data_IF_297034599030
#
_entry.id   IF_297034599030
#
_cell.length_a   1.000
_cell.length_b   1.000
_cell.length_c   1.000
_cell.angle_alpha   90.00
_cell.angle_beta   90.00
_cell.angle_gamma   90.00
#
_symmetry.space_group_name_H-M   'P 1'
#
loop_
_entity.id
_entity.type
_entity.pdbx_description
1 polymer ?
#
# COMPACT_ATOMS: atom_id res chain seq x y z
N UNK A 1 -4.97 -1.58 -1.93
CA UNK A 1 -4.29 -1.32 -0.58
C UNK A 1 -3.20 0.33 -1.52
N UNK A 2 -2.36 0.81 -0.74
CA UNK A 2 -1.89 2.11 -1.58
C UNK A 2 -1.38 2.34 -2.41
N UNK A 3 -0.24 1.61 -2.88
CA UNK A 3 0.50 1.09 -4.11
C UNK A 3 0.19 0.25 -4.98
N UNK A 4 0.48 0.29 -5.97
CA UNK A 4 -0.14 -1.39 -7.72
C UNK A 4 0.63 -1.91 -7.21
N UNK A 5 1.96 -1.92 -6.55
CA UNK A 5 3.16 -2.60 -6.95
C UNK A 5 4.21 -3.08 -5.78
N UNK A 6 4.80 -3.72 -5.65
CA UNK A 6 5.69 -3.58 -4.71
C UNK A 6 7.16 -3.28 -4.48
N UNK A 7 7.53 -2.98 -6.05
CA UNK A 7 8.49 -1.84 -6.25
C UNK A 7 8.10 -0.63 -6.03
N UNK A 8 6.83 -0.57 -6.20
CA UNK A 8 5.97 1.15 -5.72
C UNK A 8 6.26 1.34 -4.03
N UNK A 9 5.93 0.60 -3.44
CA UNK A 9 5.98 0.16 -1.84
C UNK A 9 7.48 0.49 -1.67
N UNK A 10 8.71 -0.10 -2.21
CA UNK A 10 9.63 0.16 -1.44
C UNK A 10 10.17 1.62 -1.99
N UNK A 11 10.24 1.80 -2.57
CA UNK A 11 10.62 3.15 -3.74
C UNK A 11 9.72 4.48 -2.48
N UNK A 12 8.76 4.37 -2.20
CA UNK A 12 8.05 4.90 -1.25
C UNK A 12 8.63 5.16 0.40
N UNK A 13 9.15 3.93 0.86
CA UNK A 13 9.66 3.98 1.96
C UNK A 13 11.26 4.80 1.77
N UNK A 14 12.12 4.75 0.29
CA UNK A 14 13.35 4.91 0.46
C UNK A 14 13.38 6.95 0.17
N UNK A 15 12.26 7.39 -0.46
CA UNK A 15 11.44 8.87 -0.69
C UNK A 15 10.45 8.84 -0.47
N UNK A 16 9.72 8.87 0.92
CA UNK A 16 8.18 9.41 1.14
C UNK A 16 7.82 10.73 0.81
N UNK A 17 8.56 11.91 0.44
CA UNK A 17 8.36 13.23 0.34
C UNK A 17 8.18 13.21 -1.01
N UNK A 18 8.59 12.76 -2.36
CA UNK A 18 8.75 12.86 -3.36
C UNK A 18 7.41 11.79 -4.01
N UNK A 19 7.33 10.33 -3.22
CA UNK A 19 6.35 9.33 -3.16
C UNK A 19 5.15 10.18 -2.91
N UNK A 20 4.75 10.16 -1.84
CA UNK A 20 3.79 11.36 -1.11
C UNK A 20 3.68 12.46 -2.21
N UNK A 21 4.06 13.18 -2.81
CA UNK A 21 3.74 14.15 -3.83
C UNK A 21 3.61 13.54 -4.96
N UNK A 22 3.90 12.54 -5.68
CA UNK A 22 3.74 12.05 -6.87
C UNK A 22 2.23 11.15 -6.79
N UNK A 23 1.75 10.72 -5.62
CA UNK A 23 0.49 9.90 -4.90
C UNK A 23 -0.67 10.49 -5.62
N UNK A 24 -1.51 9.37 -6.44
CA UNK A 24 -2.78 9.92 -6.88
C UNK A 24 -3.69 8.43 -6.18
N UNK A 25 -4.89 9.38 -6.06
CA UNK A 25 -5.99 7.96 -5.50
C UNK A 25 -5.95 6.87 -6.76
N UNK A 26 -5.73 7.09 -7.70
CA UNK A 26 -5.41 6.12 -9.15
C UNK A 26 -4.78 4.82 -8.96
N UNK A 27 -3.82 5.15 -7.71
CA UNK A 27 -2.74 3.92 -7.44
C UNK A 27 -3.41 3.42 -6.40
N UNK A 28 -4.55 3.81 -5.50
CA UNK A 28 -4.87 2.89 -4.39
C UNK A 28 -5.81 1.98 -5.33
N UNK A 29 -5.81 0.63 -5.12
CA UNK A 29 -6.57 -0.28 -5.51
C UNK A 29 -7.60 -0.84 -4.58
N UNK A 30 -8.46 0.15 -4.21
CA UNK A 30 -9.96 0.81 -3.69
C UNK A 30 -11.11 -0.31 -3.91
N UNK A 31 -11.87 -1.47 -3.53
CA UNK A 31 -13.16 -1.81 -3.75
C UNK A 31 -13.73 -0.80 -4.48
N UNK A 32 -14.72 -1.28 -5.15
CA UNK A 32 -15.70 -0.35 -5.77
C UNK A 32 -17.12 -0.27 -4.82
N UNK A 33 -17.21 0.72 -4.35
CA UNK A 33 -17.69 0.81 -2.71
C UNK A 33 -18.53 2.07 -2.77
N UNK A 34 -19.63 2.30 -4.01
CA UNK A 34 -20.07 3.47 -4.62
C UNK A 34 -20.46 3.83 -3.30
N UNK A 35 -21.57 3.95 -2.11
CA UNK A 35 -22.13 4.43 -0.94
C UNK A 35 -20.71 5.43 -0.32
N UNK A 36 -19.36 4.68 0.00
CA UNK A 36 -18.33 4.87 0.68
C UNK A 36 -17.43 5.97 -0.49
N UNK A 37 -17.41 5.99 -1.65
CA UNK A 37 -16.49 6.25 -2.65
C UNK A 37 -16.41 7.28 -2.60
N UNK A 38 -17.07 8.36 -2.17
CA UNK A 38 -17.45 9.71 -1.94
C UNK A 38 -16.50 10.17 -1.04
N UNK A 39 -16.01 9.95 -0.07
CA UNK A 39 -15.28 10.50 0.95
C UNK A 39 -13.76 10.01 1.44
N UNK A 40 -13.52 8.65 0.53
CA UNK A 40 -12.26 7.78 0.49
C UNK A 40 -10.71 8.77 0.51
N UNK A 41 -11.23 10.22 -0.04
CA UNK A 41 -10.16 11.33 0.03
C UNK A 41 -10.09 12.73 1.18
N UNK A 42 -11.08 12.55 1.57
CA UNK A 42 -11.22 13.75 1.93
C UNK A 42 -10.22 14.49 2.97
N UNK A 43 -9.77 13.61 3.78
CA UNK A 43 -8.44 14.20 4.55
C UNK A 43 -7.41 14.87 3.60
N UNK A 44 -7.52 14.58 2.45
CA UNK A 44 -6.37 15.08 1.80
C UNK A 44 -6.84 16.77 1.08
N UNK A 45 -8.01 16.84 1.46
CA UNK A 45 -8.42 18.11 1.07
C UNK A 45 -8.39 18.92 2.40
N UNK A 46 -8.04 18.52 3.63
CA UNK A 46 -7.04 19.28 5.12
C UNK A 46 -5.96 19.38 4.35
N UNK A 47 -5.42 21.09 3.92
CA UNK A 47 -4.26 21.29 3.77
C UNK A 47 -3.71 21.37 5.32
N UNK A 48 -3.87 21.29 6.65
CA UNK A 48 -3.65 21.47 7.80
C UNK A 48 -3.04 20.04 8.49
N UNK A 49 -4.20 18.92 7.94
CA UNK A 49 -4.02 17.93 8.30
C UNK A 49 -3.09 17.09 7.92
N UNK A 50 -2.44 17.59 6.33
CA UNK A 50 -1.59 17.18 5.24
C UNK A 50 0.03 17.54 5.84
N UNK A 51 -0.15 19.04 6.30
CA UNK A 51 0.85 19.78 6.90
C UNK A 51 1.84 19.07 8.47
N UNK A 52 0.30 18.81 8.96
CA UNK A 52 0.86 18.05 10.27
C UNK A 52 1.73 16.92 9.99
N UNK A 53 1.12 15.66 9.36
CA UNK A 53 1.55 14.70 8.88
C UNK A 53 2.81 14.67 8.61
N UNK A 54 3.08 15.86 7.44
CA UNK A 54 4.36 16.06 6.75
C UNK A 54 5.36 16.39 8.11
N UNK A 55 5.22 17.38 8.41
CA UNK A 55 5.89 17.56 9.38
C UNK A 55 6.32 16.47 10.95
N UNK A 56 5.97 14.89 10.92
CA UNK A 56 6.44 13.89 11.64
C UNK A 56 6.93 12.98 10.54
N UNK A 57 7.11 13.25 9.13
CA UNK A 57 8.44 12.21 9.25
C UNK A 57 9.92 12.75 9.40
N UNK A 58 10.35 11.19 9.93
CA UNK A 58 11.50 10.84 10.53
C UNK A 58 12.31 10.25 10.08
N UNK A 59 11.86 9.81 8.71
CA UNK A 59 12.74 8.60 7.94
C UNK A 59 13.82 9.74 7.16
N UNK A 60 14.75 9.14 7.30
CA UNK A 60 16.69 9.25 6.87
C UNK A 60 16.28 8.82 5.54
N UNK A 61 16.67 9.30 4.43
CA UNK A 61 16.92 9.27 2.99
C UNK A 61 18.08 7.90 3.08
N UNK A 62 18.20 7.04 2.39
CA UNK A 62 19.43 5.97 2.22
C UNK A 62 19.23 6.20 0.13
N UNK A 63 20.37 6.65 -0.33
CA UNK A 63 20.94 6.34 -1.28
C UNK A 63 21.01 4.92 -1.54
N UNK A 64 19.83 4.98 -2.26
CA UNK A 64 19.86 3.24 -3.41
C UNK A 64 19.68 3.63 -4.75
N UNK A 65 20.42 2.67 -5.52
CA UNK A 65 20.43 2.51 -7.16
C UNK A 65 18.98 1.70 -7.57
N UNK A 66 18.36 1.30 -8.43
CA UNK A 66 17.54 0.95 -9.20
C UNK A 66 17.79 -0.70 -8.89
N UNK A 67 19.15 -1.05 -9.32
CA UNK A 67 19.82 -2.29 -9.18
C UNK A 67 19.50 -2.97 -8.13
N UNK A 68 19.72 -2.13 -6.76
CA UNK A 68 19.75 -2.66 -5.46
C UNK A 68 18.09 -2.66 -5.05
N UNK A 69 17.13 -1.29 -5.78
CA UNK A 69 16.35 -1.57 -5.53
C UNK A 69 15.72 -2.87 -5.88
N UNK A 70 15.78 -3.55 -7.34
CA UNK A 70 15.20 -4.90 -8.32
C UNK A 70 15.95 -6.10 -7.10
N UNK A 71 16.89 -5.97 -6.59
CA UNK A 71 17.85 -6.85 -5.49
C UNK A 71 16.57 -6.82 -4.31
N UNK A 72 16.31 -6.06 -3.91
CA UNK A 72 15.00 -5.95 -2.29
C UNK A 72 14.20 -6.88 -3.19
N UNK A 73 13.42 -6.21 -4.34
CA UNK A 73 12.35 -6.79 -4.31
C UNK A 73 12.37 -8.30 -4.87
N UNK A 74 12.97 -8.69 -5.40
CA UNK A 74 13.44 -10.30 -5.59
C UNK A 74 13.78 -10.62 -4.34
N UNK A 75 14.47 -10.38 -3.35
CA UNK A 75 14.73 -10.85 -1.71
C UNK A 75 12.89 -10.85 -1.48
N UNK A 76 12.06 -10.54 -1.56
CA UNK A 76 10.98 -9.69 -0.83
C UNK A 76 10.23 -10.60 -1.45
N UNK A 77 10.41 -10.99 -2.90
CA UNK A 77 9.53 -11.96 -3.82
C UNK A 77 9.95 -13.33 -3.15
N UNK A 78 11.23 -13.84 -2.83
CA UNK A 78 11.74 -14.80 -2.30
C UNK A 78 11.22 -15.54 -0.99
N UNK A 79 10.48 -14.51 -0.05
CA UNK A 79 9.84 -14.79 1.23
C UNK A 79 8.43 -15.38 0.90
N UNK A 80 8.29 -15.57 -0.17
CA UNK A 80 6.34 -16.26 -0.39
C UNK A 80 6.98 -17.59 -0.42
N UNK A 81 6.21 -18.13 0.36
CA UNK A 81 6.70 -19.38 0.88
C UNK A 81 5.77 -20.17 -0.02
N UNK A 82 5.81 -21.54 -0.33
CA UNK A 82 5.56 -22.53 -1.34
C UNK A 82 3.77 -22.24 -1.01
N UNK A 83 3.23 -22.30 0.11
CA UNK A 83 1.89 -22.62 0.16
C UNK A 83 1.43 -21.39 0.72
N UNK A 84 1.62 -20.43 -0.15
CA UNK A 84 1.26 -18.62 0.45
C UNK A 84 -0.20 -18.37 -0.42
N UNK A 85 -0.07 -19.55 -1.87
CA UNK A 85 -1.52 -19.44 -2.33
C UNK A 85 -2.39 -20.01 -2.36
N UNK A 86 -2.19 -21.53 -0.81
CA UNK A 86 -3.09 -22.79 -0.41
C UNK A 86 -3.20 -22.21 1.24
N UNK A 87 -4.51 -22.10 1.15
CA UNK A 87 -5.65 -22.30 2.45
C UNK A 87 -4.90 -22.87 3.62
N UNK A 88 -4.79 -22.85 4.81
CA UNK A 88 -6.08 -22.11 5.39
C UNK A 88 -6.02 -20.64 5.30
N UNK A 89 -4.49 -20.32 4.71
CA UNK A 89 -4.44 -18.55 4.96
C UNK A 89 -5.32 -18.34 4.02
N UNK A 90 -5.75 -17.01 4.29
CA UNK A 90 -6.87 -16.28 3.27
C UNK A 90 -8.48 -16.09 3.14
N UNK A 91 -9.36 -15.60 2.76
CA UNK A 91 -11.11 -15.42 3.18
C UNK A 91 -11.21 -16.70 2.48
N UNK A 92 -12.03 -17.07 3.88
CA UNK A 92 -13.03 -19.00 3.48
C UNK A 92 -13.81 -18.47 2.62
N UNK A 93 -14.31 -19.78 2.04
CA UNK A 93 -15.70 -20.01 1.43
C UNK A 93 -16.71 -19.81 2.08
N UNK A 94 -16.77 -20.15 3.33
CA UNK A 94 -17.93 -19.93 4.23
C UNK A 94 -17.28 -19.31 5.65
N UNK A 95 -18.54 -18.48 6.49
CA UNK A 95 -18.06 -18.27 7.89
C UNK A 95 -19.16 -19.14 8.39
N UNK A 96 -19.00 -19.83 9.76
CA UNK A 96 -19.87 -20.29 10.41
C UNK A 96 -21.57 -19.64 10.81
N UNK A 97 -21.54 -18.24 10.35
CA UNK A 97 -23.24 -17.76 10.29
C UNK A 97 -23.92 -18.40 8.85
N UNK A 98 -23.37 -18.90 7.90
CA UNK A 98 -24.37 -19.14 6.76
C UNK A 98 -23.65 -17.85 5.89
N UNK A 99 -23.08 -16.45 6.43
CA UNK A 99 -22.95 -15.15 5.29
C UNK A 99 -22.54 -15.49 4.56
N UNK A 100 -22.71 -15.00 3.11
CA UNK A 100 -21.88 -15.28 2.35
C UNK A 100 -20.85 -14.03 2.32
N UNK A 101 -19.48 -14.20 2.16
CA UNK A 101 -18.31 -14.22 2.70
C UNK A 101 -17.86 -13.11 1.39
N UNK A 102 -17.62 -11.86 1.48
CA UNK A 102 -17.89 -10.70 0.23
C UNK A 102 -16.41 -10.29 -0.44
#
# INVERSE_FOLDING_TARGET
GAYPTLEAMVRHHLDPVTARANWSPADARLPEVPWLSEIDFVIRADSREMARQAAKLDIAPVPVSDREISSLVAFLEALTGETALKRPLGRPDAVPSGLPVD
#
